data_IF_869718276340
#
_entry.id   IF_869718276340
#
_cell.length_a   1.000
_cell.length_b   1.000
_cell.length_c   1.000
_cell.angle_alpha   90.00
_cell.angle_beta   90.00
_cell.angle_gamma   90.00
#
_symmetry.space_group_name_H-M   'P 1'
#
loop_
_entity.id
_entity.type
_entity.pdbx_description
1 polymer ?
#
# COMPACT_ATOMS: atom_id res chain seq x y z
N UNK A 1 47.45 8.61 -38.49
CA UNK A 1 45.95 7.65 -39.14
C UNK A 1 45.28 6.86 -37.84
N UNK A 2 45.74 7.44 -36.60
CA UNK A 2 45.87 6.66 -35.44
C UNK A 2 44.33 6.75 -34.76
N UNK A 3 44.24 8.44 -34.69
CA UNK A 3 42.95 8.77 -34.01
C UNK A 3 41.52 8.33 -34.12
N UNK A 4 41.17 7.66 -35.06
CA UNK A 4 40.45 6.98 -35.75
C UNK A 4 40.00 5.73 -35.14
N UNK A 5 41.02 4.93 -34.75
CA UNK A 5 40.77 3.73 -34.19
C UNK A 5 40.21 4.25 -32.99
N UNK A 6 40.94 4.77 -31.88
CA UNK A 6 40.75 5.46 -31.12
C UNK A 6 39.05 6.06 -30.51
N UNK A 7 38.98 6.75 -31.16
CA UNK A 7 37.60 7.34 -31.58
C UNK A 7 36.12 6.07 -31.90
N UNK A 8 36.82 4.99 -32.70
CA UNK A 8 35.66 4.25 -33.11
C UNK A 8 35.84 2.89 -31.84
N UNK A 9 36.84 2.36 -31.26
CA UNK A 9 36.18 1.91 -29.73
C UNK A 9 35.47 2.73 -28.78
N UNK A 10 36.45 3.66 -28.51
CA UNK A 10 34.94 4.42 -27.58
C UNK A 10 33.35 4.69 -27.72
N UNK A 11 32.93 4.50 -28.94
CA UNK A 11 31.97 5.14 -30.11
C UNK A 11 31.18 3.63 -29.38
N UNK A 12 32.24 2.14 -29.66
CA UNK A 12 31.25 0.78 -29.70
C UNK A 12 31.25 0.64 -27.88
N UNK A 13 32.37 0.90 -27.39
CA UNK A 13 32.00 1.07 -25.89
C UNK A 13 31.01 1.47 -25.10
N UNK A 14 30.62 3.50 -25.67
CA UNK A 14 29.62 3.60 -25.32
C UNK A 14 28.11 3.38 -25.51
N UNK A 15 28.20 2.92 -26.76
CA UNK A 15 26.95 1.90 -27.50
C UNK A 15 26.34 0.46 -26.58
N UNK A 16 27.75 0.22 -26.24
CA UNK A 16 27.50 -1.45 -25.70
C UNK A 16 26.94 -0.77 -23.96
N UNK A 17 27.52 0.03 -23.14
CA UNK A 17 27.00 0.54 -21.64
C UNK A 17 26.07 1.35 -21.90
N UNK A 18 25.37 2.01 -22.86
CA UNK A 18 23.99 2.44 -23.48
C UNK A 18 22.92 0.82 -23.36
N UNK A 19 23.46 0.62 -24.32
CA UNK A 19 22.45 -1.15 -24.03
C UNK A 19 22.39 -1.79 -22.62
N UNK A 20 23.30 -2.20 -22.30
CA UNK A 20 23.68 -2.70 -20.96
C UNK A 20 22.77 -2.17 -20.12
N UNK A 21 22.87 -0.54 -19.69
CA UNK A 21 22.11 -0.02 -19.09
C UNK A 21 20.22 -0.16 -19.52
N UNK A 22 19.85 -0.12 -20.94
CA UNK A 22 18.38 -0.28 -21.49
C UNK A 22 18.10 -1.95 -20.96
N UNK A 23 18.73 -2.76 -21.23
CA UNK A 23 18.65 -4.01 -21.06
C UNK A 23 18.18 -4.21 -19.34
N UNK A 24 18.99 -3.73 -18.58
CA UNK A 24 18.50 -3.97 -17.03
C UNK A 24 17.70 -2.80 -16.51
N UNK A 25 17.21 -1.94 -16.83
CA UNK A 25 16.24 -0.71 -16.09
C UNK A 25 15.18 -1.64 -16.88
N UNK A 26 15.13 -2.61 -18.14
CA UNK A 26 14.07 -3.26 -18.73
C UNK A 26 13.41 -4.19 -17.61
N UNK A 27 14.18 -5.04 -17.10
CA UNK A 27 14.20 -6.46 -16.76
C UNK A 27 13.44 -5.32 -15.18
N UNK A 28 14.29 -4.61 -14.77
CA UNK A 28 13.72 -4.20 -13.15
C UNK A 28 12.75 -3.47 -12.94
N UNK A 29 11.82 -2.65 -14.39
CA UNK A 29 10.58 -2.54 -14.09
C UNK A 29 9.53 -3.86 -14.35
N UNK A 30 9.98 -4.80 -14.63
CA UNK A 30 8.98 -5.91 -15.02
C UNK A 30 8.90 -6.43 -13.54
N UNK A 31 9.78 -6.14 -12.71
CA UNK A 31 9.85 -7.12 -11.43
C UNK A 31 9.53 -6.08 -10.46
N UNK A 32 9.68 -4.93 -10.65
CA UNK A 32 9.53 -4.06 -9.22
C UNK A 32 7.69 -4.04 -9.19
N UNK A 33 6.91 -4.11 -9.98
CA UNK A 33 5.52 -4.45 -10.21
C UNK A 33 4.92 -5.27 -9.37
N UNK A 34 5.77 -7.02 -9.34
CA UNK A 34 5.17 -7.56 -8.50
C UNK A 34 5.11 -7.02 -6.95
N UNK A 35 6.20 -6.79 -6.51
CA UNK A 35 6.79 -6.42 -5.18
C UNK A 35 6.16 -4.95 -4.46
N UNK A 36 5.64 -4.42 -5.25
CA UNK A 36 4.66 -3.08 -5.72
C UNK A 36 3.17 -3.97 -4.67
N UNK A 37 2.41 -4.41 -5.20
CA UNK A 37 1.35 -4.85 -4.93
C UNK A 37 1.50 -6.12 -3.65
N UNK A 38 2.46 -6.81 -3.75
CA UNK A 38 2.36 -7.47 -2.26
C UNK A 38 2.16 -6.57 -1.12
N UNK A 39 3.33 -5.60 -1.62
CA UNK A 39 3.45 -4.29 -0.30
C UNK A 39 2.10 -3.45 -0.12
N UNK A 40 1.45 -3.73 -1.07
CA UNK A 40 -0.05 -2.63 -0.98
C UNK A 40 -0.59 -3.50 -0.38
N UNK A 41 -1.20 -4.96 -0.53
CA UNK A 41 -1.62 -6.47 0.18
C UNK A 41 -1.09 -6.36 1.93
N UNK A 42 0.03 -5.82 1.52
CA UNK A 42 0.66 -6.62 3.48
C UNK A 42 0.25 -4.86 4.27
N UNK A 43 0.02 -3.95 3.46
CA UNK A 43 0.01 -2.57 3.97
C UNK A 43 -1.87 -2.68 4.22
N UNK A 44 -2.66 -3.14 3.45
CA UNK A 44 -3.59 -3.65 4.18
C UNK A 44 -4.26 -4.19 5.09
N UNK A 45 -3.83 -5.50 4.98
CA UNK A 45 -3.86 -6.61 5.93
C UNK A 45 -3.68 -5.89 7.14
N UNK A 46 -2.40 -5.14 7.47
CA UNK A 46 -2.20 -4.41 8.60
C UNK A 46 -2.63 -3.45 9.14
N UNK A 47 -3.22 -2.50 8.26
CA UNK A 47 -4.44 -1.75 8.33
C UNK A 47 -5.98 -2.40 8.56
N UNK A 48 -6.38 -3.48 8.48
CA UNK A 48 -7.73 -3.79 8.75
C UNK A 48 -7.32 -4.93 10.13
N UNK A 49 -6.07 -5.17 10.32
CA UNK A 49 -5.83 -5.66 12.06
C UNK A 49 -5.85 -4.53 12.71
N UNK A 50 -5.42 -3.61 12.30
CA UNK A 50 -5.57 -2.38 13.24
C UNK A 50 -6.83 -1.65 13.67
N UNK A 51 -7.96 -1.66 12.39
CA UNK A 51 -8.58 -1.25 12.12
C UNK A 51 -9.61 -1.96 13.31
N UNK A 52 -9.46 -3.22 13.31
CA UNK A 52 -10.64 -4.68 13.96
C UNK A 52 -9.74 -4.01 15.69
N UNK A 53 -8.66 -3.71 15.56
CA UNK A 53 -8.95 -3.98 16.91
C UNK A 53 -9.21 -2.52 17.75
N UNK A 54 -9.11 -1.24 17.18
CA UNK A 54 -9.49 -0.03 17.51
C UNK A 54 -11.53 -0.48 17.94
N UNK A 55 -11.83 -0.68 16.59
CA UNK A 55 -13.16 -0.75 16.59
C UNK A 55 -13.70 -1.60 17.53
N UNK A 56 -13.14 -2.93 17.67
CA UNK A 56 -13.33 -3.96 19.04
C UNK A 56 -13.18 -3.28 20.88
N UNK A 57 -12.15 -2.54 20.33
CA UNK A 57 -12.35 -1.72 21.88
C UNK A 57 -12.94 -0.23 22.04
N UNK A 58 -13.50 0.18 21.10
CA UNK A 58 -14.72 1.00 21.50
C UNK A 58 -16.03 0.55 21.58
N UNK A 59 -16.27 -0.70 20.77
CA UNK A 59 -17.59 -1.21 20.92
C UNK A 59 -17.38 -2.29 22.74
N UNK A 60 -15.94 -2.40 22.95
CA UNK A 60 -16.28 -2.77 24.09
C UNK A 60 -16.51 -1.29 25.40
N UNK A 61 -15.81 -0.26 25.22
CA UNK A 61 -15.92 0.57 26.14
C UNK A 61 -17.61 0.78 25.91
N UNK A 62 -17.99 1.27 24.58
CA UNK A 62 -19.61 1.24 24.45
C UNK A 62 -20.36 0.51 23.84
N UNK A 63 -21.55 -0.72 24.35
CA UNK A 63 -22.06 -1.48 24.00
C UNK A 63 -23.04 -0.92 22.82
N UNK A 64 -23.66 0.40 22.85
CA UNK A 64 -23.98 0.99 21.71
C UNK A 64 -23.69 1.22 20.20
N UNK A 65 -22.83 1.22 20.54
CA UNK A 65 -21.69 1.38 19.27
C UNK A 65 -21.44 0.35 18.38
N UNK A 66 -21.55 -0.93 19.12
CA UNK A 66 -21.73 -1.71 17.73
C UNK A 66 -22.25 -2.32 16.87
N UNK A 67 -24.06 -1.43 16.94
CA UNK A 67 -25.45 -1.50 16.28
C UNK A 67 -25.35 -0.31 15.22
N UNK A 68 -23.99 0.47 15.44
CA UNK A 68 -23.92 1.77 14.38
C UNK A 68 -22.93 1.91 13.53
N UNK A 69 -21.30 0.99 14.07
CA UNK A 69 -20.21 1.25 13.90
C UNK A 69 -20.44 1.45 11.96
N UNK A 70 -21.08 0.74 11.16
CA UNK A 70 -21.06 0.94 9.64
C UNK A 70 -20.77 2.59 9.05
N UNK A 71 -21.73 3.24 9.84
CA UNK A 71 -21.44 5.31 9.72
C UNK A 71 -20.69 5.54 10.26
N UNK A 72 -19.89 5.26 11.82
CA UNK A 72 -19.24 6.08 12.67
C UNK A 72 -18.25 5.47 12.87
N UNK A 73 -17.84 4.22 12.34
CA UNK A 73 -16.40 3.81 12.28
C UNK A 73 -15.39 5.24 11.69
N UNK A 74 -15.38 6.11 10.65
CA UNK A 74 -14.62 7.26 10.44
C UNK A 74 -14.50 7.44 11.44
N UNK A 75 -15.36 8.15 11.84
CA UNK A 75 -15.22 9.54 13.44
C UNK A 75 -14.67 8.69 14.22
N UNK A 76 -14.98 7.43 14.30
CA UNK A 76 -14.07 6.80 15.76
C UNK A 76 -12.80 6.90 15.15
N UNK A 77 -12.13 6.52 14.29
CA UNK A 77 -11.10 6.23 13.77
C UNK A 77 -10.18 7.60 14.05
N UNK A 78 -10.83 8.26 13.19
CA UNK A 78 -10.49 10.22 13.44
C UNK A 78 -10.28 10.57 14.65
N UNK A 79 -11.45 10.41 15.65
CA UNK A 79 -11.24 10.58 17.31
C UNK A 79 -10.17 10.05 18.17
N UNK A 80 -10.12 8.43 18.04
CA UNK A 80 -9.46 7.98 18.75
C UNK A 80 -7.50 8.35 18.61
N UNK A 81 -7.24 8.57 19.79
CA UNK A 81 -5.73 8.64 20.52
C UNK A 81 -4.82 7.72 20.24
N UNK A 82 -4.71 6.95 19.81
CA UNK A 82 -4.22 5.30 19.29
C UNK A 82 -3.51 5.45 17.99
N UNK A 83 -4.85 6.65 17.23
CA UNK A 83 -4.11 6.87 15.29
C UNK A 83 -3.35 8.12 15.20
N UNK A 84 -1.83 8.11 15.12
CA UNK A 84 -1.61 9.01 14.57
C UNK A 84 -1.58 10.13 13.51
N UNK A 85 -2.19 9.43 12.76
CA UNK A 85 -2.79 9.52 11.35
C UNK A 85 -3.94 8.85 11.00
N UNK A 86 -5.23 9.39 11.41
CA UNK A 86 -6.46 8.42 10.44
C UNK A 86 -6.83 8.45 9.24
N UNK A 87 -6.01 9.34 8.33
CA UNK A 87 -6.46 9.27 7.42
C UNK A 87 -5.61 8.06 6.24
N UNK A 88 -4.15 7.41 6.76
CA UNK A 88 -3.90 6.39 6.44
C UNK A 88 -4.10 4.85 6.89
N UNK A 89 -5.49 5.26 7.86
CA UNK A 89 -6.01 3.72 8.32
C UNK A 89 -7.01 3.80 7.94
N UNK A 90 -8.29 5.19 7.65
CA UNK A 90 -9.08 4.72 6.69
C UNK A 90 -8.88 3.99 5.13
N UNK A 91 -7.79 4.18 4.63
CA UNK A 91 -7.95 3.80 3.05
C UNK A 91 -6.57 2.78 3.44
N UNK A 92 -6.76 1.78 1.91
CA UNK A 92 -6.17 0.47 1.66
C UNK A 92 -4.78 0.69 0.94
N UNK A 93 -4.29 -0.06 0.70
CA UNK A 93 -2.75 0.16 -0.06
C UNK A 93 -3.20 0.33 -1.40
N UNK A 94 -4.30 0.19 -1.56
CA UNK A 94 -5.00 0.73 -3.09
C UNK A 94 -5.13 2.44 -3.32
N UNK A 95 -5.40 3.10 -2.17
CA UNK A 95 -5.79 4.48 -2.11
C UNK A 95 -7.59 4.40 -2.11
N UNK A 96 -7.97 3.37 -1.80
CA UNK A 96 -9.59 3.18 -1.60
C UNK A 96 -10.13 3.35 -0.05
N UNK A 97 -11.31 3.63 0.10
CA UNK A 97 -11.57 3.51 1.37
C UNK A 97 -12.32 2.34 2.02
N UNK A 98 -12.01 1.56 3.23
CA UNK A 98 -12.61 0.75 3.74
C UNK A 98 -13.79 0.78 3.58
N UNK A 99 -14.63 -0.90 3.41
CA UNK A 99 -16.25 -1.13 3.87
C UNK A 99 -16.06 -1.78 5.28
N UNK A 100 -16.57 -1.48 6.15
CA UNK A 100 -17.00 -1.71 7.48
C UNK A 100 -18.05 -2.11 7.92
N UNK A 101 -18.69 -3.81 8.35
CA UNK A 101 -19.54 -3.95 8.32
C UNK A 101 -20.06 -4.81 9.66
N UNK A 102 -21.09 -4.95 9.98
CA UNK A 102 -21.57 -5.90 11.41
C UNK A 102 -22.26 -6.89 10.74
N UNK A 103 -21.45 -8.33 10.99
CA UNK A 103 -22.37 -9.22 10.81
C UNK A 103 -22.19 -10.35 12.40
N UNK A 104 -23.16 -10.99 12.88
CA UNK A 104 -23.35 -11.80 14.07
C UNK A 104 -22.31 -11.18 15.27
N UNK A 105 -22.66 -10.33 15.69
CA UNK A 105 -21.61 -9.19 16.78
C UNK A 105 -20.07 -9.08 16.32
N UNK A 106 -19.61 -9.25 15.02
CA UNK A 106 -18.22 -9.30 14.99
C UNK A 106 -18.14 -8.55 13.97
N UNK A 107 -17.20 -7.48 14.21
CA UNK A 107 -16.98 -6.18 13.11
C UNK A 107 -15.79 -7.28 11.90
N UNK A 108 -16.58 -6.90 10.75
CA UNK A 108 -15.76 -7.00 9.14
C UNK A 108 -15.26 -5.72 8.94
N UNK A 109 -14.07 -5.80 8.33
CA UNK A 109 -13.71 -4.90 7.09
C UNK A 109 -12.82 -5.42 6.21
N UNK A 110 -13.40 -4.86 5.11
CA UNK A 110 -13.57 -5.43 4.02
C UNK A 110 -12.54 -4.46 2.64
N UNK A 111 -11.86 -4.61 2.18
CA UNK A 111 -10.88 -4.20 1.00
C UNK A 111 -11.98 -4.66 -0.30
N UNK A 112 -11.90 -3.17 -1.23
CA UNK A 112 -12.80 -3.72 -2.61
C UNK A 112 -12.01 -4.44 -3.51
N UNK A 113 -10.77 -4.84 -3.13
CA UNK A 113 -9.57 -5.08 -4.24
C UNK A 113 -8.72 -6.17 -3.69
#
# INVERSE_FOLDING_TARGET
MHSLKRRCLTLIEMMIVMFIIALITGVLAYRYTGSLDESRAFKTKVAIERLSTILNLKAADDPGFADNVSTEWQDVVVNSPLVSNPKDLIKDGWGQDFDVFVENNTIYVHSQK
#
